data_IF_527573453216
#
_entry.id   IF_527573453216
#
_cell.length_a   1.000
_cell.length_b   1.000
_cell.length_c   1.000
_cell.angle_alpha   90.00
_cell.angle_beta   90.00
_cell.angle_gamma   90.00
#
_symmetry.space_group_name_H-M   'P 1'
#
loop_
_entity.id
_entity.type
_entity.pdbx_description
1 polymer ?
#
# COMPACT_ATOMS: atom_id res chain seq x y z
N UNK A 1 15.61 -10.10 4.07
CA UNK A 1 15.27 -9.01 5.35
C UNK A 1 13.50 -8.59 4.69
N UNK A 2 12.65 -8.72 5.67
CA UNK A 2 11.46 -8.24 5.37
C UNK A 2 11.35 -6.79 5.26
N UNK A 3 11.01 -6.05 4.43
CA UNK A 3 10.50 -4.49 4.36
C UNK A 3 9.39 -4.06 5.35
N UNK A 4 9.59 -3.65 6.72
CA UNK A 4 8.52 -2.59 7.50
C UNK A 4 8.17 -1.59 6.85
N UNK A 5 7.23 -1.22 7.15
CA UNK A 5 6.61 0.54 7.03
C UNK A 5 5.91 0.73 8.30
N UNK A 6 6.72 0.54 9.23
CA UNK A 6 6.00 1.15 10.84
C UNK A 6 6.14 2.98 10.91
N UNK A 7 6.42 3.90 10.33
CA UNK A 7 7.12 5.41 10.43
C UNK A 7 6.97 5.58 8.59
N UNK A 8 6.92 7.09 8.23
CA UNK A 8 6.78 8.01 7.18
C UNK A 8 8.21 7.60 6.68
N UNK A 9 8.98 8.10 7.86
CA UNK A 9 10.68 8.38 7.70
C UNK A 9 11.25 7.12 7.03
N UNK A 10 10.88 5.78 7.53
CA UNK A 10 11.31 4.62 6.92
C UNK A 10 11.40 4.54 5.43
N UNK A 11 10.47 5.68 4.49
CA UNK A 11 10.66 5.99 3.03
C UNK A 11 11.61 7.05 2.95
N UNK A 12 12.66 6.78 1.96
CA UNK A 12 13.03 8.26 1.29
C UNK A 12 12.19 9.15 0.61
N UNK A 13 12.43 9.92 0.31
CA UNK A 13 11.83 11.11 -0.53
C UNK A 13 11.15 10.13 -1.91
N UNK A 14 12.18 10.10 -2.69
CA UNK A 14 11.61 9.34 -4.01
C UNK A 14 10.88 8.23 -3.84
N UNK A 15 11.21 7.21 -2.37
CA UNK A 15 10.03 6.35 -2.53
C UNK A 15 8.80 6.62 -2.07
N UNK A 16 8.80 7.50 -1.37
CA UNK A 16 7.71 8.23 -1.10
C UNK A 16 6.67 8.88 -2.80
N UNK A 17 7.66 9.32 -3.54
CA UNK A 17 7.17 9.53 -4.60
C UNK A 17 6.94 8.89 -5.68
N UNK A 18 7.15 7.94 -5.66
CA UNK A 18 7.26 6.38 -6.31
C UNK A 18 5.62 5.50 -5.67
N UNK A 19 5.51 5.80 -4.46
CA UNK A 19 4.17 5.31 -3.80
C UNK A 19 3.19 6.42 -4.35
N UNK A 20 3.47 7.28 -4.22
CA UNK A 20 2.50 8.29 -4.96
C UNK A 20 1.79 8.20 -6.15
N UNK A 21 3.20 8.34 -7.08
CA UNK A 21 2.76 8.12 -8.82
C UNK A 21 2.21 6.72 -9.11
N UNK A 22 2.82 5.96 -8.05
CA UNK A 22 2.10 4.58 -8.06
C UNK A 22 0.03 4.18 -7.70
N UNK A 23 0.07 4.59 -6.71
CA UNK A 23 -1.03 5.03 -6.51
C UNK A 23 -2.12 5.70 -7.45
N UNK A 24 -1.68 6.79 -7.91
CA UNK A 24 -2.48 7.54 -9.53
C UNK A 24 -2.24 6.75 -10.50
N UNK A 25 -1.81 5.85 -10.34
CA UNK A 25 -2.09 4.99 -11.90
C UNK A 25 -2.90 3.87 -11.36
N UNK A 26 -2.80 3.28 -10.30
CA UNK A 26 -3.69 2.29 -9.94
C UNK A 26 -5.40 2.68 -9.74
N UNK A 27 -5.07 4.28 -9.59
CA UNK A 27 -6.37 4.93 -9.19
C UNK A 27 -6.96 5.12 -10.69
N UNK A 28 -6.48 5.58 -11.51
CA UNK A 28 -6.69 5.76 -13.40
C UNK A 28 -7.07 4.94 -13.72
N UNK A 29 -6.40 3.52 -13.36
CA UNK A 29 -6.66 2.61 -14.58
C UNK A 29 -6.86 0.91 -13.03
N UNK A 30 -7.96 1.01 -12.71
CA UNK A 30 -8.24 0.17 -11.77
C UNK A 30 -8.23 -1.39 -11.89
N UNK A 31 -8.80 -1.44 -12.89
CA UNK A 31 -9.14 -3.07 -14.00
C UNK A 31 -7.56 -3.61 -13.72
N UNK A 32 -6.51 -2.94 -14.28
CA UNK A 32 -5.24 -3.18 -14.53
C UNK A 32 -4.80 -3.86 -13.41
N UNK A 33 -4.96 -3.78 -12.21
CA UNK A 33 -4.50 -4.20 -10.66
C UNK A 33 -5.56 -5.09 -9.74
N UNK A 34 -6.03 -5.44 -10.38
CA UNK A 34 -7.81 -6.17 -9.65
C UNK A 34 -6.79 -7.62 -9.26
N UNK A 35 -6.02 -7.87 -10.21
CA UNK A 35 -5.53 -9.94 -9.99
C UNK A 35 -4.23 -9.16 -9.19
N UNK A 36 -4.02 -8.30 -8.74
CA UNK A 36 -2.56 -8.07 -8.44
C UNK A 36 -2.25 -8.73 -6.61
N UNK A 37 -3.13 -8.95 -6.07
CA UNK A 37 -2.74 -9.77 -4.88
C UNK A 37 -3.81 -10.99 -5.20
N UNK A 38 -4.26 -11.51 -6.01
CA UNK A 38 -5.08 -12.87 -6.21
C UNK A 38 -4.24 -14.16 -5.28
N UNK A 39 -5.21 -14.53 -4.56
CA UNK A 39 -4.32 -15.91 -3.82
C UNK A 39 -3.78 -15.50 -2.56
N UNK A 40 -3.35 -13.52 -1.99
CA UNK A 40 -2.64 -13.74 -0.67
C UNK A 40 -3.91 -13.02 0.06
N UNK A 41 -3.21 -12.83 1.61
CA UNK A 41 -4.24 -12.70 2.65
C UNK A 41 -3.85 -11.96 3.51
N UNK A 42 -4.16 -10.86 3.61
CA UNK A 42 -4.05 -9.67 4.44
C UNK A 42 -4.56 -9.76 5.65
N UNK A 43 -3.69 -9.99 6.76
CA UNK A 43 -4.23 -10.15 8.83
C UNK A 43 -4.32 -8.48 8.56
N UNK A 44 -5.34 -8.47 9.23
CA UNK A 44 -5.93 -6.36 10.06
C UNK A 44 -5.84 -7.32 11.31
N UNK A 45 -5.68 -6.06 12.36
CA UNK A 45 -5.44 -6.11 13.80
C UNK A 45 -5.67 -5.02 14.61
N UNK A 46 -6.65 -4.47 14.90
CA UNK A 46 -7.18 -3.27 15.10
C UNK A 46 -7.84 -3.23 17.28
N UNK A 47 -6.99 -3.02 17.67
CA UNK A 47 -7.07 -2.60 18.72
C UNK A 47 -8.79 -1.99 19.27
N UNK A 48 -8.60 -0.69 18.46
CA UNK A 48 -10.40 0.36 18.18
C UNK A 48 -10.39 0.61 17.17
N UNK A 49 -11.73 0.49 16.54
CA UNK A 49 -12.48 0.22 15.37
C UNK A 49 -12.01 1.15 14.84
N UNK A 50 -11.79 1.07 12.88
CA UNK A 50 -11.63 2.24 12.01
C UNK A 50 -12.44 1.88 10.67
N UNK A 51 -13.16 2.65 10.73
CA UNK A 51 -13.97 2.64 9.12
C UNK A 51 -13.86 3.44 8.20
N UNK A 52 -12.65 4.22 8.72
CA UNK A 52 -11.71 5.10 7.04
C UNK A 52 -10.64 3.96 6.70
#
# INVERSE_FOLDING_TARGET
MVRHLLKVSDFTKEECERVINKSIEIKKNPKKYNSSLEGETLLMLFEKPSLR
#
